data_IF_048060701893
#
_entry.id   IF_048060701893
#
_cell.length_a   1.000
_cell.length_b   1.000
_cell.length_c   1.000
_cell.angle_alpha   90.00
_cell.angle_beta   90.00
_cell.angle_gamma   90.00
#
_symmetry.space_group_name_H-M   'P 1'
#
loop_
_entity.id
_entity.type
_entity.pdbx_description
1 polymer ?
#
# COMPACT_ATOMS: atom_id res chain seq x y z
N UNK A 1 7.32 -5.15 23.77
CA UNK A 1 7.96 -3.52 22.83
C UNK A 1 7.03 -2.94 22.21
N UNK A 2 6.05 -2.10 22.46
CA UNK A 2 4.65 -1.42 22.13
C UNK A 2 4.98 -0.39 20.79
N UNK A 3 5.67 -1.05 19.26
CA UNK A 3 5.73 -0.29 18.66
C UNK A 3 4.02 0.11 18.12
N UNK A 4 3.72 1.26 18.12
CA UNK A 4 2.44 1.89 17.56
C UNK A 4 2.52 2.16 16.15
N UNK A 5 2.21 0.97 15.56
CA UNK A 5 2.23 0.49 13.87
C UNK A 5 2.15 1.33 13.29
N UNK A 6 1.77 2.35 12.94
CA UNK A 6 1.28 3.65 12.10
C UNK A 6 0.20 2.47 11.25
N UNK A 7 -1.02 2.79 11.04
CA UNK A 7 -2.25 2.80 9.77
C UNK A 7 -2.04 3.32 9.06
N UNK A 8 -2.75 3.15 7.47
CA UNK A 8 -2.94 3.76 6.73
C UNK A 8 -4.48 3.39 6.65
N UNK A 9 -5.15 4.41 6.27
CA UNK A 9 -6.65 4.65 5.41
C UNK A 9 -6.33 4.70 4.08
N UNK A 10 -6.67 3.79 3.12
CA UNK A 10 -6.39 3.66 2.20
C UNK A 10 -7.92 3.54 1.28
N UNK A 11 -7.90 4.38 0.54
CA UNK A 11 -9.27 4.66 -0.43
C UNK A 11 -8.87 3.73 -1.63
N UNK A 12 -10.07 2.90 -1.91
CA UNK A 12 -10.14 1.98 -3.17
C UNK A 12 -11.76 2.48 -3.74
N UNK A 13 -11.91 1.67 -5.00
CA UNK A 13 -12.99 2.32 -5.94
C UNK A 13 -13.43 0.89 -6.86
N UNK A 14 -13.75 0.33 -6.02
CA UNK A 14 -14.66 -1.08 -6.44
C UNK A 14 -16.11 -0.59 -6.56
N UNK A 15 -16.74 -1.05 -7.96
CA UNK A 15 -18.16 -1.43 -8.14
C UNK A 15 -18.55 0.02 -7.48
N UNK A 16 -18.32 0.90 -8.89
CA UNK A 16 -18.49 2.50 -8.56
C UNK A 16 -18.77 2.91 -7.45
N UNK A 17 -18.15 2.13 -6.29
CA UNK A 17 -18.50 2.98 -4.68
C UNK A 17 -16.83 2.73 -4.43
N UNK A 18 -17.06 4.04 -3.49
CA UNK A 18 -15.81 4.19 -2.59
C UNK A 18 -15.88 3.21 -0.97
N UNK A 19 -14.42 2.65 -0.89
CA UNK A 19 -14.46 2.21 0.10
C UNK A 19 -13.00 1.91 0.36
N UNK A 20 -13.13 2.84 2.20
CA UNK A 20 -11.46 2.86 3.06
C UNK A 20 -11.06 1.36 3.42
N UNK A 21 -9.91 0.87 3.61
CA UNK A 21 -9.64 0.17 4.11
C UNK A 21 -8.34 0.74 5.27
N UNK A 22 -8.64 0.41 6.69
CA UNK A 22 -7.34 0.37 7.45
C UNK A 22 -6.15 -0.25 7.72
N UNK A 23 -4.96 -0.59 6.79
CA UNK A 23 -4.08 -1.71 7.02
C UNK A 23 -2.74 -0.94 7.57
N UNK A 24 -1.95 -1.52 7.87
CA UNK A 24 -0.26 -1.42 8.20
C UNK A 24 0.33 -2.01 6.49
N UNK A 25 1.57 -0.84 6.80
CA UNK A 25 2.53 -0.85 5.06
C UNK A 25 2.55 -2.55 5.05
N UNK A 26 3.15 -3.07 6.19
CA UNK A 26 3.51 -4.77 5.84
C UNK A 26 2.79 -5.66 5.42
N UNK A 27 1.19 -5.83 5.05
CA UNK A 27 0.05 -6.10 4.83
C UNK A 27 -0.27 -5.91 3.63
N UNK A 28 -0.29 -4.53 3.31
CA UNK A 28 0.45 -4.49 1.47
C UNK A 28 1.52 -5.05 1.19
N UNK A 29 2.64 -4.99 1.59
CA UNK A 29 4.03 -5.77 1.10
C UNK A 29 3.33 -7.61 0.98
N UNK A 30 2.33 -7.96 1.77
CA UNK A 30 2.50 -9.51 2.08
C UNK A 30 1.38 -9.39 1.05
N UNK A 31 0.68 -8.57 0.87
CA UNK A 31 -0.50 -8.89 -0.74
C UNK A 31 0.38 -8.65 -2.11
N UNK A 32 0.95 -7.93 -1.46
CA UNK A 32 2.17 -8.13 -3.15
C UNK A 32 3.01 -9.30 -3.51
N UNK A 33 3.44 -9.65 -2.36
CA UNK A 33 4.06 -10.83 -2.67
C UNK A 33 3.17 -12.15 -2.91
N UNK A 34 1.72 -12.18 -2.52
CA UNK A 34 0.79 -13.34 -2.68
C UNK A 34 0.56 -13.16 -4.45
N UNK A 35 0.17 -11.52 -4.91
CA UNK A 35 0.16 -11.45 -6.07
C UNK A 35 1.02 -11.58 -7.53
N UNK A 36 1.87 -11.32 -7.08
CA UNK A 36 3.14 -11.29 -7.99
C UNK A 36 3.41 -12.79 -8.55
N UNK A 37 3.24 -13.78 -7.59
CA UNK A 37 3.17 -15.59 -8.00
C UNK A 37 1.81 -15.60 -8.71
N UNK A 38 0.71 -14.81 -8.77
CA UNK A 38 -0.52 -14.91 -9.51
C UNK A 38 -0.80 -14.57 -11.28
N UNK A 39 -0.03 -12.75 -11.15
CA UNK A 39 -0.41 -12.23 -11.97
C UNK A 39 1.15 -11.19 -11.77
N UNK A 40 1.12 -10.31 -13.38
CA UNK A 40 1.81 -9.64 -13.47
C UNK A 40 1.99 -7.92 -12.34
N UNK A 41 2.37 -7.92 -11.29
CA UNK A 41 1.62 -6.73 -10.41
C UNK A 41 2.94 -5.39 -10.81
N UNK A 42 2.90 -4.35 -10.82
CA UNK A 42 3.53 -3.12 -10.90
C UNK A 42 3.96 -3.30 -9.26
N UNK A 43 5.18 -2.21 -9.85
CA UNK A 43 6.36 -2.10 -8.44
C UNK A 43 5.57 -1.70 -7.27
N UNK A 44 6.20 -2.40 -6.16
CA UNK A 44 5.60 -2.11 -4.54
C UNK A 44 6.49 -1.21 -4.03
N UNK A 45 5.35 -0.13 -3.74
CA UNK A 45 6.03 1.48 -2.64
C UNK A 45 6.69 1.15 -1.54
N UNK A 46 8.14 0.49 -1.65
CA UNK A 46 8.32 -0.05 -0.37
C UNK A 46 10.02 1.13 0.46
N UNK A 47 9.59 1.17 1.10
CA UNK A 47 10.45 1.88 2.16
C UNK A 47 11.66 1.52 2.09
N UNK A 48 12.17 -0.01 1.43
CA UNK A 48 13.18 -0.16 1.21
C UNK A 48 13.99 0.45 -0.13
N UNK A 49 13.20 0.76 -1.33
CA UNK A 49 13.63 1.80 -1.76
C UNK A 49 14.08 3.18 -1.63
N UNK A 50 15.19 3.84 -1.83
CA UNK A 50 16.35 4.56 -1.31
C UNK A 50 15.65 6.29 -1.25
N UNK A 51 14.92 5.84 -2.58
CA UNK A 51 14.00 7.32 -2.85
C UNK A 51 12.24 7.86 -2.24
N UNK A 52 12.07 6.35 -1.55
CA UNK A 52 11.04 6.11 -1.41
C UNK A 52 10.83 6.58 0.52
N UNK A 53 12.36 6.63 0.81
CA UNK A 53 12.49 6.20 2.32
C UNK A 53 12.13 7.68 3.15
N UNK A 54 12.28 8.73 2.33
CA UNK A 54 12.06 10.49 3.43
C UNK A 54 10.42 10.68 3.12
N UNK A 55 9.87 9.94 2.18
CA UNK A 55 8.63 10.36 1.50
C UNK A 55 7.36 10.12 2.89
N UNK A 56 6.67 11.57 2.92
CA UNK A 56 5.66 12.13 3.71
C UNK A 56 4.54 10.94 4.43
N UNK A 57 3.49 10.72 5.36
CA UNK A 57 2.77 10.05 4.73
C UNK A 57 1.81 9.81 5.06
N UNK A 58 1.67 10.70 4.10
CA UNK A 58 0.25 11.29 3.08
C UNK A 58 0.44 10.67 1.65
N UNK A 59 1.68 10.91 1.40
CA UNK A 59 2.31 10.86 -0.37
C UNK A 59 2.37 8.87 -0.24
N UNK A 60 2.99 8.69 1.22
CA UNK A 60 3.28 7.13 1.16
C UNK A 60 1.32 6.45 1.52
N UNK A 61 0.58 7.03 2.06
CA UNK A 61 -0.82 7.01 1.70
C UNK A 61 -1.61 6.86 0.03
N UNK A 62 -1.00 8.09 -0.74
CA UNK A 62 -1.48 8.03 -2.13
C UNK A 62 -0.70 6.83 -2.77
N UNK A 63 0.39 6.62 -2.24
CA UNK A 63 1.16 5.63 -3.28
C UNK A 63 0.39 4.24 -2.96
N UNK A 64 0.03 4.07 -1.78
CA UNK A 64 -0.94 2.24 -1.47
C UNK A 64 -2.09 2.46 -2.43
N UNK A 65 -2.91 3.54 -2.31
CA UNK A 65 -4.11 3.66 -3.20
C UNK A 65 -3.81 3.40 -4.50
N UNK A 66 -2.70 4.14 -5.02
CA UNK A 66 -2.55 3.94 -6.84
C UNK A 66 -1.86 2.28 -7.10
N UNK A 67 -0.89 2.11 -6.33
CA UNK A 67 -0.38 1.06 -6.57
C UNK A 67 -1.64 -0.14 -6.22
N UNK A 68 -2.99 0.25 -5.39
CA UNK A 68 -4.13 -1.10 -5.20
C UNK A 68 -5.12 -1.04 -6.73
N UNK A 69 -5.46 0.43 -6.94
CA UNK A 69 -5.92 0.94 -8.45
C UNK A 69 -5.15 0.17 -9.16
N UNK A 70 -4.06 0.14 -9.32
CA UNK A 70 -2.90 -0.30 -10.61
C UNK A 70 -2.94 -1.93 -10.41
N UNK A 71 -3.45 -2.51 -9.77
CA UNK A 71 -3.52 -4.54 -9.55
C UNK A 71 -5.22 -4.49 -9.94
#
# INVERSE_FOLDING_TARGET
SGRNKKLFRVEVLFNERKHYVLRRNSEFQTLHRKLRKLIQTPDFPSKRNPHLRTKPSEQRRQELEDYIQEI
#
